data_IF_859903254549
#
_entry.id   IF_859903254549
#
_cell.length_a   1.000
_cell.length_b   1.000
_cell.length_c   1.000
_cell.angle_alpha   90.00
_cell.angle_beta   90.00
_cell.angle_gamma   90.00
#
_symmetry.space_group_name_H-M   'P 1'
#
loop_
_entity.id
_entity.type
_entity.pdbx_description
1 polymer ?
#
# COMPACT_ATOMS: atom_id res chain seq x y z
N UNK A 1 -38.49 -5.46 23.39
CA UNK A 1 -37.58 -4.17 23.63
C UNK A 1 -36.15 -4.51 22.83
N UNK A 2 -36.29 -3.65 21.85
CA UNK A 2 -35.00 -3.63 20.79
C UNK A 2 -34.24 -2.74 21.08
N UNK A 3 -32.91 -2.92 21.50
CA UNK A 3 -31.86 -1.97 21.64
C UNK A 3 -31.65 -1.63 20.42
N UNK A 4 -31.97 -2.16 19.19
CA UNK A 4 -31.12 -1.40 17.87
C UNK A 4 -32.12 -0.28 17.56
N UNK A 5 -33.60 -0.46 18.02
CA UNK A 5 -34.71 0.37 17.15
C UNK A 5 -34.10 1.63 17.90
N UNK A 6 -33.91 1.85 19.57
CA UNK A 6 -33.93 3.46 20.14
C UNK A 6 -32.12 3.76 19.36
N UNK A 7 -31.22 3.13 18.84
CA UNK A 7 -30.62 3.50 18.32
C UNK A 7 -30.44 3.95 17.04
N UNK A 8 -31.64 4.11 16.39
CA UNK A 8 -32.11 4.69 14.93
C UNK A 8 -31.78 6.52 15.46
N UNK A 9 -32.23 6.96 16.83
CA UNK A 9 -32.49 8.47 17.53
C UNK A 9 -31.72 9.10 17.66
N UNK A 10 -30.16 8.88 17.45
CA UNK A 10 -29.10 10.32 17.70
C UNK A 10 -29.09 10.40 15.96
N UNK A 11 -29.82 11.36 14.92
CA UNK A 11 -29.45 11.97 14.18
C UNK A 11 -28.32 12.82 14.25
N UNK A 12 -27.58 12.20 15.11
CA UNK A 12 -25.97 13.18 14.67
C UNK A 12 -24.97 13.44 13.61
N UNK A 13 -25.47 14.42 13.46
CA UNK A 13 -24.51 14.86 12.23
C UNK A 13 -23.16 15.04 12.68
N UNK A 14 -22.34 14.04 12.30
CA UNK A 14 -20.74 14.01 12.20
C UNK A 14 -20.32 14.97 11.24
N UNK A 15 -20.17 16.13 11.61
CA UNK A 15 -18.96 16.86 10.25
C UNK A 15 -17.92 15.97 9.82
N UNK A 16 -18.06 16.54 8.62
CA UNK A 16 -16.49 15.82 7.85
C UNK A 16 -15.25 15.50 8.05
N UNK A 17 -15.06 16.51 9.08
CA UNK A 17 -13.42 16.39 10.45
C UNK A 17 -13.88 15.93 11.12
N UNK A 18 -14.99 15.48 12.28
CA UNK A 18 -15.27 14.49 13.02
C UNK A 18 -14.80 12.80 11.85
N UNK A 19 -15.65 12.79 11.48
CA UNK A 19 -15.48 11.54 10.38
C UNK A 19 -14.52 11.23 9.98
N UNK A 20 -13.05 12.39 9.90
CA UNK A 20 -11.94 12.18 9.61
C UNK A 20 -10.74 11.84 10.72
N UNK A 21 -11.25 12.80 11.76
CA UNK A 21 -10.13 11.94 13.24
C UNK A 21 -10.92 10.85 13.57
N UNK A 22 -12.53 10.53 13.57
CA UNK A 22 -12.50 8.92 13.84
C UNK A 22 -11.85 7.73 12.88
N UNK A 23 -11.92 8.55 11.99
CA UNK A 23 -11.15 7.67 10.94
C UNK A 23 -9.55 7.09 11.03
N UNK A 24 -8.76 8.36 11.05
CA UNK A 24 -7.61 8.09 11.24
C UNK A 24 -7.01 7.47 12.73
N UNK A 25 -8.09 7.53 13.53
CA UNK A 25 -8.01 6.95 14.92
C UNK A 25 -8.01 5.24 14.81
N UNK A 26 -8.71 5.01 14.17
CA UNK A 26 -9.18 3.77 14.25
C UNK A 26 -8.22 2.76 13.01
N UNK A 27 -7.45 3.46 12.23
CA UNK A 27 -6.70 2.87 11.26
C UNK A 27 -5.28 2.04 11.96
N UNK A 28 -4.97 1.15 11.98
CA UNK A 28 -4.19 0.03 12.77
C UNK A 28 -2.51 0.87 12.39
N UNK A 29 -1.67 0.69 12.69
CA UNK A 29 -0.50 0.80 13.90
C UNK A 29 0.42 1.35 11.89
N UNK A 30 0.27 0.07 10.66
CA UNK A 30 0.91 0.40 9.67
C UNK A 30 0.73 1.56 8.82
N UNK A 31 -0.02 2.27 9.38
CA UNK A 31 -0.38 3.91 8.82
C UNK A 31 0.28 4.56 9.69
N UNK A 32 0.56 4.92 11.00
CA UNK A 32 1.06 5.39 11.75
C UNK A 32 1.14 7.20 11.25
N UNK A 33 2.48 6.64 9.98
CA UNK A 33 2.84 7.73 9.65
C UNK A 33 1.79 8.54 8.39
N UNK A 34 0.81 7.86 7.82
CA UNK A 34 0.22 8.61 6.99
C UNK A 34 -0.87 9.78 7.98
N UNK A 35 -0.98 8.48 9.30
CA UNK A 35 -2.01 9.64 10.43
C UNK A 35 -1.46 10.43 10.72
N UNK A 36 0.08 11.05 10.50
CA UNK A 36 0.81 11.66 11.30
C UNK A 36 0.35 13.05 9.69
N UNK A 37 1.38 12.55 8.74
CA UNK A 37 1.21 13.34 7.28
C UNK A 37 -0.45 13.70 7.07
N UNK A 38 -1.36 13.59 7.63
CA UNK A 38 -2.82 13.57 7.31
C UNK A 38 -3.42 14.67 8.68
N UNK A 39 -2.87 14.62 10.36
CA UNK A 39 -3.28 15.39 10.80
C UNK A 39 -2.78 16.40 10.64
N UNK A 40 -1.34 16.27 10.79
CA UNK A 40 -0.84 17.85 10.84
C UNK A 40 -0.47 18.39 9.75
N UNK A 41 -0.75 18.11 8.40
CA UNK A 41 -0.97 18.55 7.27
C UNK A 41 -2.16 19.77 7.72
N UNK A 42 -1.69 21.18 7.98
CA UNK A 42 -2.93 21.61 8.09
C UNK A 42 -3.95 22.26 6.62
N UNK A 43 -4.31 21.07 6.29
CA UNK A 43 -5.35 20.63 4.88
C UNK A 43 -6.35 19.86 5.34
N UNK A 44 -7.57 20.55 5.04
CA UNK A 44 -9.14 19.90 5.55
C UNK A 44 -9.04 18.62 4.67
N UNK A 45 -9.24 17.48 5.43
CA UNK A 45 -9.63 16.40 4.11
C UNK A 45 -10.94 16.20 4.46
N UNK A 46 -10.77 15.19 3.18
CA UNK A 46 -12.86 14.75 3.13
C UNK A 46 -12.07 13.11 3.92
N UNK A 47 -13.56 12.35 4.40
CA UNK A 47 -13.36 11.10 4.91
C UNK A 47 -12.98 10.32 3.24
N UNK A 48 -13.62 10.43 2.40
CA UNK A 48 -13.03 9.96 1.05
C UNK A 48 -11.75 10.31 0.51
N UNK A 49 -10.98 11.67 0.56
CA UNK A 49 -9.38 11.65 0.50
C UNK A 49 -8.69 10.75 1.53
N UNK A 50 -9.57 11.02 2.53
CA UNK A 50 -8.31 9.48 3.65
C UNK A 50 -8.67 8.10 3.34
N UNK A 51 -9.69 7.91 2.55
CA UNK A 51 -9.97 6.21 2.64
C UNK A 51 -9.12 5.85 1.19
N UNK A 52 -8.72 7.17 -0.14
CA UNK A 52 -7.89 6.51 -1.50
C UNK A 52 -6.81 6.95 -0.58
N UNK A 53 -6.20 7.84 0.30
CA UNK A 53 -5.04 7.75 0.27
C UNK A 53 -4.39 6.62 1.29
N UNK A 54 -5.32 5.80 2.42
CA UNK A 54 -5.66 4.45 2.95
C UNK A 54 -5.24 3.20 1.91
N UNK A 55 -6.48 3.62 0.60
CA UNK A 55 -5.83 2.40 -0.04
C UNK A 55 -5.05 2.67 -1.28
N UNK A 56 -4.32 3.49 -1.53
CA UNK A 56 -3.06 3.84 -2.52
C UNK A 56 -1.56 3.43 -1.94
N UNK A 57 -2.12 3.32 -0.21
CA UNK A 57 -0.79 3.64 0.59
C UNK A 57 -0.84 1.49 1.04
N UNK A 58 -2.09 1.35 0.69
CA UNK A 58 -1.80 -0.77 0.95
C UNK A 58 -1.32 -1.14 0.08
N UNK A 59 -1.87 -0.69 -1.34
CA UNK A 59 -1.09 -1.07 -2.93
C UNK A 59 0.13 -1.04 -2.24
N UNK A 60 0.98 0.02 -2.51
CA UNK A 60 2.40 0.24 -2.11
C UNK A 60 2.95 -1.30 -0.72
N UNK A 61 2.13 -0.96 0.10
CA UNK A 61 2.76 -2.52 1.12
C UNK A 61 2.59 -3.88 -0.09
N UNK A 62 1.59 -3.87 -0.76
CA UNK A 62 1.61 -5.47 -1.24
C UNK A 62 2.88 -5.12 -2.84
N UNK A 63 3.10 -4.21 -3.14
CA UNK A 63 3.86 -3.99 -4.07
C UNK A 63 5.51 -4.35 -3.29
N UNK A 64 5.47 -3.59 -2.72
CA UNK A 64 6.77 -3.97 -1.65
C UNK A 64 7.30 -5.50 -1.45
N UNK A 65 6.15 -6.09 -1.45
CA UNK A 65 6.61 -7.79 -0.96
C UNK A 65 6.71 -8.39 -2.57
N UNK A 66 6.18 -8.18 -3.36
CA UNK A 66 5.90 -8.42 -4.84
C UNK A 66 7.40 -8.18 -5.37
N UNK A 67 7.74 -7.17 -4.92
CA UNK A 67 9.45 -6.58 -5.62
C UNK A 67 10.14 -7.98 -5.06
N UNK A 68 10.40 -8.60 -4.53
CA UNK A 68 11.81 -9.67 -4.64
C UNK A 68 11.37 -11.19 -5.45
N UNK A 69 10.83 -10.74 -6.18
CA UNK A 69 10.38 -11.72 -7.25
C UNK A 69 11.54 -11.84 -8.65
N UNK A 70 12.65 -12.21 -7.67
CA UNK A 70 14.33 -12.71 -8.31
C UNK A 70 13.90 -13.62 -9.71
N UNK A 71 12.85 -13.21 -10.84
CA UNK A 71 12.91 -13.68 -12.40
C UNK A 71 13.78 -13.32 -13.22
N UNK A 72 15.71 -13.62 -12.47
CA UNK A 72 16.42 -13.13 -13.33
C UNK A 72 15.60 -14.63 -14.61
N UNK A 73 15.31 -13.94 -15.66
CA UNK A 73 15.07 -15.03 -16.82
C UNK A 73 16.73 -14.75 -17.25
N UNK A 74 17.58 -15.77 -17.23
CA UNK A 74 19.01 -16.21 -17.58
C UNK A 74 18.68 -16.44 -18.87
N UNK A 75 19.01 -14.98 -19.63
CA UNK A 75 18.79 -15.18 -21.11
C UNK A 75 20.25 -15.72 -21.97
N UNK A 76 19.98 -15.87 -22.97
CA UNK A 76 20.90 -16.79 -23.59
C UNK A 76 21.99 -16.66 -24.06
N UNK A 77 23.21 -16.70 -23.90
CA UNK A 77 24.69 -16.69 -24.23
C UNK A 77 24.84 -16.20 -25.42
N UNK A 78 25.34 -15.15 -25.79
CA UNK A 78 25.79 -14.97 -26.70
C UNK A 78 27.51 -15.51 -27.65
N UNK A 79 27.54 -15.97 -26.87
CA UNK A 79 29.18 -16.48 -26.86
C UNK A 79 28.89 -18.05 -27.71
N UNK A 80 28.52 -18.91 -26.29
CA UNK A 80 28.29 -20.13 -26.61
C UNK A 80 26.72 -20.27 -27.49
N UNK A 81 25.91 -20.09 -27.48
CA UNK A 81 24.24 -20.25 -27.82
C UNK A 81 23.63 -20.74 -26.46
N UNK A 82 24.09 -21.22 -25.39
CA UNK A 82 23.64 -21.53 -24.07
C UNK A 82 22.06 -21.06 -23.79
N UNK A 83 21.47 -21.48 -23.13
CA UNK A 83 20.83 -20.99 -21.83
C UNK A 83 21.51 -21.02 -20.86
N UNK A 84 20.41 -19.77 -20.01
CA UNK A 84 20.62 -20.13 -18.75
C UNK A 84 21.71 -19.53 -17.92
N UNK A 85 22.83 -18.56 -18.97
CA UNK A 85 23.34 -17.55 -18.69
C UNK A 85 24.56 -16.41 -19.81
N UNK A 86 24.74 -15.28 -19.50
CA UNK A 86 24.93 -14.40 -19.90
C UNK A 86 26.47 -14.54 -20.71
N UNK A 87 27.03 -13.37 -21.55
CA UNK A 87 28.27 -13.54 -22.46
C UNK A 87 29.15 -13.47 -21.07
N UNK A 88 29.16 -13.03 -19.82
CA UNK A 88 30.13 -12.82 -18.76
C UNK A 88 30.10 -13.90 -17.72
N UNK A 89 29.24 -14.81 -17.88
CA UNK A 89 28.92 -15.97 -16.85
C UNK A 89 29.12 -17.13 -18.06
N UNK A 90 29.78 -17.03 -19.00
CA UNK A 90 29.90 -18.05 -20.06
C UNK A 90 31.26 -19.10 -19.76
N UNK A 91 30.69 -20.14 -19.43
CA UNK A 91 32.28 -21.41 -18.81
C UNK A 91 32.35 -21.89 -20.33
N UNK A 92 32.41 -21.61 -21.12
CA UNK A 92 33.22 -21.66 -22.63
C UNK A 92 34.09 -20.86 -23.28
N UNK A 93 34.54 -19.61 -22.30
CA UNK A 93 35.03 -18.28 -22.26
C UNK A 93 36.69 -18.36 -21.82
N UNK A 94 37.01 -19.52 -21.43
CA UNK A 94 38.58 -19.77 -21.00
C UNK A 94 38.76 -21.19 -22.17
N UNK A 95 38.93 -21.07 -23.18
CA UNK A 95 40.23 -21.61 -23.75
C UNK A 95 40.16 -20.83 -24.99
#
# INVERSE_FOLDING_TARGET
QGLVSDLSYMNVSVSDEEQVILLLHSLPERFDHLRDVLGYCGRNFTPDDVIAAVLTKELEFDTRERSKSKGKKKGVCWVCGGDGHYKNQCPSRNF
#
